data_IF_076956040173
#
_entry.id   IF_076956040173
#
_cell.length_a   1.000
_cell.length_b   1.000
_cell.length_c   1.000
_cell.angle_alpha   90.00
_cell.angle_beta   90.00
_cell.angle_gamma   90.00
#
_symmetry.space_group_name_H-M   'P 1'
#
loop_
_entity.id
_entity.type
_entity.pdbx_description
1 polymer ?
#
# COMPACT_ATOMS: atom_id res chain seq x y z
N UNK A 1 39.64 31.73 -31.17
CA UNK A 1 39.48 30.83 -30.86
C UNK A 1 39.11 30.65 -29.41
N UNK A 2 39.52 31.23 -28.24
CA UNK A 2 38.99 31.17 -27.10
C UNK A 2 37.56 31.39 -26.76
N UNK A 3 37.09 32.49 -27.54
CA UNK A 3 35.87 33.00 -27.26
C UNK A 3 34.40 31.47 -27.36
N UNK A 4 35.22 31.09 -28.69
CA UNK A 4 34.59 29.89 -28.69
C UNK A 4 33.89 28.88 -27.68
N UNK A 5 35.15 28.19 -27.35
CA UNK A 5 35.58 27.50 -26.21
C UNK A 5 34.57 28.00 -24.73
N UNK A 6 34.63 29.67 -24.51
CA UNK A 6 34.06 29.84 -23.34
C UNK A 6 32.23 29.68 -23.84
N UNK A 7 32.15 30.15 -24.56
CA UNK A 7 30.48 29.40 -25.14
C UNK A 7 30.16 28.33 -24.37
N UNK A 8 30.81 27.59 -25.52
CA UNK A 8 30.30 25.92 -25.14
C UNK A 8 30.25 25.97 -23.63
N UNK A 9 31.27 25.92 -22.93
CA UNK A 9 31.58 25.79 -20.92
C UNK A 9 30.12 26.33 -20.44
N UNK A 10 29.58 27.52 -21.17
CA UNK A 10 28.61 28.03 -20.35
C UNK A 10 27.50 27.50 -20.80
N UNK A 11 27.15 26.56 -21.84
CA UNK A 11 26.37 26.10 -22.45
C UNK A 11 25.68 24.83 -21.56
N UNK A 12 27.07 24.15 -20.99
CA UNK A 12 27.36 23.01 -20.30
C UNK A 12 26.74 22.97 -19.02
N UNK A 13 26.90 23.98 -18.24
CA UNK A 13 26.79 24.64 -17.11
C UNK A 13 25.11 24.50 -17.28
N UNK A 14 24.51 25.83 -18.08
CA UNK A 14 23.40 25.90 -17.79
C UNK A 14 22.66 24.76 -18.19
N UNK A 15 22.73 23.62 -18.51
CA UNK A 15 22.40 22.54 -19.18
C UNK A 15 22.84 21.46 -17.56
N UNK A 16 23.23 21.83 -17.58
CA UNK A 16 23.57 20.85 -16.41
C UNK A 16 22.54 21.04 -14.73
N UNK A 17 22.67 22.42 -14.70
CA UNK A 17 21.64 23.03 -13.45
C UNK A 17 20.07 22.97 -14.03
N UNK A 18 19.81 23.20 -15.39
CA UNK A 18 18.14 22.45 -15.77
C UNK A 18 18.04 21.39 -15.73
N UNK A 19 19.20 20.06 -15.75
CA UNK A 19 18.97 18.74 -15.77
C UNK A 19 18.80 18.26 -14.30
N UNK A 20 19.64 18.85 -13.10
CA UNK A 20 19.41 19.24 -12.11
C UNK A 20 18.44 19.23 -11.06
N UNK A 21 17.89 20.47 -11.93
CA UNK A 21 16.41 21.09 -11.39
C UNK A 21 15.01 19.93 -11.62
N UNK A 22 15.19 19.41 -13.07
CA UNK A 22 14.06 18.67 -13.48
C UNK A 22 13.68 17.18 -12.88
N UNK A 23 15.25 16.96 -12.43
CA UNK A 23 15.34 15.18 -11.57
C UNK A 23 14.93 15.67 -10.18
N UNK A 24 15.20 16.55 -9.34
CA UNK A 24 14.83 17.40 -8.35
C UNK A 24 13.09 17.14 -7.87
N UNK A 25 12.83 17.77 -9.32
CA UNK A 25 10.96 18.42 -9.25
C UNK A 25 9.95 16.98 -9.64
N UNK A 26 10.69 15.71 -10.02
CA UNK A 26 10.22 14.68 -10.51
C UNK A 26 9.67 13.89 -9.25
N UNK A 27 10.85 13.59 -7.53
CA UNK A 27 11.33 13.04 -7.49
C UNK A 27 9.99 13.74 -6.19
N UNK A 28 9.78 15.04 -6.15
CA UNK A 28 9.56 15.99 -4.90
C UNK A 28 7.48 15.86 -5.44
N UNK A 29 6.93 15.55 -6.55
CA UNK A 29 6.07 15.61 -7.13
C UNK A 29 5.34 14.14 -6.66
N UNK A 30 6.69 13.23 -6.66
CA UNK A 30 5.72 11.29 -6.68
C UNK A 30 5.70 11.57 -4.82
N UNK A 31 6.41 12.26 -4.41
CA UNK A 31 5.92 12.71 -2.64
C UNK A 31 4.86 13.14 -2.62
N UNK A 32 4.10 14.50 -3.07
CA UNK A 32 2.78 14.97 -2.64
C UNK A 32 1.50 14.49 -3.10
N UNK A 33 2.33 12.91 -4.24
CA UNK A 33 0.95 12.11 -4.57
C UNK A 33 0.98 10.80 -3.73
N UNK A 34 1.83 10.52 -3.01
CA UNK A 34 1.52 9.73 -1.93
C UNK A 34 1.27 10.45 -0.87
N UNK A 35 1.60 11.70 -0.38
CA UNK A 35 1.15 12.38 0.82
C UNK A 35 -0.17 12.64 0.30
N UNK A 36 -1.00 12.55 -0.48
CA UNK A 36 -2.63 13.08 -0.83
C UNK A 36 -2.84 12.25 -1.10
N UNK A 37 -2.45 11.08 -1.03
CA UNK A 37 -3.74 9.72 -1.25
C UNK A 37 -4.02 9.52 -0.12
N UNK A 38 -2.25 9.22 1.04
CA UNK A 38 -2.53 8.81 2.66
C UNK A 38 -3.62 10.16 3.19
N UNK A 39 -3.36 11.19 3.03
CA UNK A 39 -4.75 12.05 3.66
C UNK A 39 -5.82 11.82 3.34
N UNK A 40 -6.19 11.57 1.80
CA UNK A 40 -7.40 10.97 1.49
C UNK A 40 -7.90 9.85 2.36
N UNK A 41 -6.92 9.01 2.49
CA UNK A 41 -7.37 7.50 2.56
C UNK A 41 -7.81 7.89 4.26
N UNK A 42 -7.14 8.22 4.80
CA UNK A 42 -7.40 8.32 6.33
C UNK A 42 -8.65 9.62 6.90
N UNK A 43 -8.62 10.61 5.59
CA UNK A 43 -9.94 11.58 5.94
C UNK A 43 -11.51 10.97 5.53
N UNK A 44 -11.27 9.75 4.70
CA UNK A 44 -12.32 8.94 4.53
C UNK A 44 -12.69 7.86 5.53
N UNK A 45 -11.77 7.28 6.18
CA UNK A 45 -12.09 6.51 7.04
C UNK A 45 -12.21 7.62 8.61
N UNK A 46 -11.57 8.78 8.56
CA UNK A 46 -11.61 9.18 9.85
C UNK A 46 -12.74 9.32 10.61
N UNK A 47 -14.34 9.23 9.93
CA UNK A 47 -15.36 8.76 10.72
C UNK A 47 -15.50 7.65 11.74
N UNK A 48 -14.53 6.53 10.99
CA UNK A 48 -14.87 4.75 12.06
C UNK A 48 -14.36 5.12 13.04
N UNK A 49 -13.57 6.23 13.32
CA UNK A 49 -12.68 6.55 14.75
C UNK A 49 -13.74 6.69 15.81
N UNK A 50 -14.69 7.03 15.53
CA UNK A 50 -15.64 7.44 16.92
C UNK A 50 -16.82 6.22 16.97
N UNK A 51 -16.79 4.99 16.02
CA UNK A 51 -17.47 3.92 16.15
C UNK A 51 -17.22 3.23 17.46
N UNK A 52 -17.89 2.09 17.58
CA UNK A 52 -17.59 0.79 18.74
C UNK A 52 -17.13 -0.19 17.60
N UNK A 53 -16.64 -0.97 18.27
CA UNK A 53 -16.40 -2.40 17.50
C UNK A 53 -17.55 -3.05 17.41
N UNK A 54 -17.80 -3.62 16.01
CA UNK A 54 -19.30 -4.36 15.69
C UNK A 54 -19.28 -5.54 16.81
N UNK A 55 -20.73 -5.65 17.15
CA UNK A 55 -21.23 -6.54 18.33
C UNK A 55 -20.60 -8.07 18.03
N UNK A 56 -21.08 -8.35 16.54
CA UNK A 56 -20.80 -9.37 16.19
C UNK A 56 -18.96 -9.88 16.71
N UNK A 57 -17.77 -9.15 16.45
CA UNK A 57 -16.50 -9.11 17.10
C UNK A 57 -15.99 -8.93 18.44
N UNK A 58 -17.37 -9.04 19.18
CA UNK A 58 -16.72 -9.41 20.81
C UNK A 58 -16.81 -10.80 20.74
N UNK A 59 -17.41 -12.20 20.43
CA UNK A 59 -17.46 -13.13 20.85
C UNK A 59 -15.89 -13.69 20.55
N UNK A 60 -14.96 -12.99 19.07
CA UNK A 60 -13.77 -13.51 18.66
C UNK A 60 -12.55 -12.43 19.67
N UNK A 61 -13.20 -11.36 19.82
CA UNK A 61 -11.83 -10.30 20.82
C UNK A 61 -12.33 -10.20 22.14
N UNK A 62 -13.48 -10.72 22.79
CA UNK A 62 -13.48 -10.66 24.13
C UNK A 62 -13.22 -12.59 24.33
N UNK A 63 -14.49 -13.19 23.98
CA UNK A 63 -14.87 -14.59 24.41
C UNK A 63 -13.70 -15.53 23.79
N UNK A 64 -12.82 -15.23 23.18
CA UNK A 64 -11.72 -16.27 22.67
C UNK A 64 -10.46 -16.07 23.72
N UNK A 65 -10.50 -17.68 24.19
CA UNK A 65 -9.22 -17.65 25.19
C UNK A 65 -8.22 -17.62 24.60
N UNK A 66 -7.80 -17.74 23.01
CA UNK A 66 -6.71 -17.53 22.36
C UNK A 66 -6.19 -16.52 22.65
N UNK A 67 -6.99 -15.58 21.60
CA UNK A 67 -6.84 -14.09 22.08
C UNK A 67 -6.91 -13.37 23.96
N UNK A 68 -7.28 -13.74 24.43
CA UNK A 68 -7.38 -13.31 25.73
C UNK A 68 -5.71 -13.56 26.38
N UNK A 69 -5.01 -14.60 25.93
CA UNK A 69 -4.07 -15.24 26.50
C UNK A 69 -2.63 -14.43 25.51
N UNK A 70 -3.02 -13.45 24.38
CA UNK A 70 -1.97 -12.53 23.92
C UNK A 70 -0.69 -13.13 23.22
N UNK A 71 0.42 -12.84 23.67
CA UNK A 71 1.56 -13.47 23.05
C UNK A 71 1.53 -15.02 23.01
N UNK A 72 1.18 -15.43 24.53
CA UNK A 72 1.24 -16.76 24.91
C UNK A 72 0.11 -18.05 24.13
N UNK A 73 -0.55 -17.14 23.40
CA UNK A 73 -2.12 -17.66 22.37
C UNK A 73 -1.19 -18.12 20.81
N UNK A 74 -0.37 -17.23 20.53
CA UNK A 74 0.04 -17.21 19.18
C UNK A 74 0.28 -18.80 19.20
N UNK A 75 1.11 -19.53 19.21
CA UNK A 75 0.86 -21.27 18.74
C UNK A 75 -0.17 -22.21 18.89
N UNK A 76 -1.51 -21.38 19.57
CA UNK A 76 -2.50 -22.13 19.11
C UNK A 76 -3.45 -21.41 18.65
N UNK A 77 -3.07 -19.98 18.01
CA UNK A 77 -4.02 -19.32 17.07
C UNK A 77 -3.34 -20.26 15.91
N UNK A 78 -2.50 -20.72 15.50
CA UNK A 78 -1.96 -21.20 14.42
C UNK A 78 -2.39 -22.44 14.02
N UNK A 79 -2.63 -23.11 15.03
CA UNK A 79 -3.01 -24.53 14.87
C UNK A 79 -4.15 -24.64 15.12
N UNK A 80 -5.14 -23.85 15.52
CA UNK A 80 -6.86 -24.07 15.36
C UNK A 80 -7.17 -23.60 14.31
N UNK A 81 -9.10 -23.81 14.31
CA UNK A 81 -9.71 -22.64 13.66
C UNK A 81 -10.22 -21.41 14.59
N UNK A 82 -10.75 -20.43 13.76
CA UNK A 82 -11.35 -19.39 14.14
C UNK A 82 -12.16 -19.05 15.25
N UNK A 83 -13.06 -20.07 15.56
CA UNK A 83 -14.01 -20.09 16.57
C UNK A 83 -13.61 -20.97 17.86
N UNK A 84 -12.63 -21.92 17.73
CA UNK A 84 -12.14 -22.86 18.96
C UNK A 84 -12.02 -22.36 19.91
N UNK A 85 -11.15 -21.42 20.35
CA UNK A 85 -11.26 -20.59 21.39
C UNK A 85 -12.59 -20.22 22.10
N UNK A 86 -13.22 -19.93 21.55
CA UNK A 86 -14.71 -19.56 22.16
C UNK A 86 -15.57 -21.10 22.21
N UNK A 87 -15.73 -21.58 21.07
CA UNK A 87 -17.08 -22.63 20.94
C UNK A 87 -16.40 -24.27 21.23
N UNK A 88 -15.10 -24.40 21.36
CA UNK A 88 -14.33 -25.34 21.52
C UNK A 88 -14.15 -26.69 20.05
N UNK A 89 -15.16 -25.96 19.43
CA UNK A 89 -15.55 -26.82 18.06
C UNK A 89 -14.40 -26.40 16.99
N UNK A 90 -13.98 -27.36 16.41
CA UNK A 90 -12.42 -26.93 15.18
C UNK A 90 -13.54 -26.76 13.72
N UNK A 91 -14.32 -25.91 13.84
CA UNK A 91 -15.55 -25.06 12.68
C UNK A 91 -15.78 -23.99 12.28
N UNK A 92 -15.04 -23.86 11.48
CA UNK A 92 -14.80 -22.57 10.97
C UNK A 92 -14.03 -22.59 9.47
N UNK A 93 -13.72 -21.01 9.22
CA UNK A 93 -12.62 -20.81 8.16
C UNK A 93 -11.67 -20.38 9.32
N UNK A 94 -10.06 -20.80 8.55
CA UNK A 94 -8.73 -20.51 9.13
C UNK A 94 -8.44 -18.67 8.14
N UNK A 95 -8.12 -18.44 9.43
CA UNK A 95 -8.19 -16.71 9.63
C UNK A 95 -7.08 -16.85 10.74
N UNK A 96 -5.85 -17.13 11.07
CA UNK A 96 -5.12 -17.07 12.17
C UNK A 96 -4.50 -15.66 12.41
N UNK A 97 -4.31 -14.81 11.11
CA UNK A 97 -3.63 -13.48 10.83
C UNK A 97 -4.29 -12.71 12.42
N UNK A 98 -6.48 -12.51 11.59
CA UNK A 98 -7.02 -11.67 12.30
C UNK A 98 -6.84 -11.95 13.61
N UNK A 99 -6.87 -13.14 14.24
CA UNK A 99 -6.25 -13.23 15.89
C UNK A 99 -5.17 -12.84 16.08
N UNK A 100 -4.11 -13.04 15.49
CA UNK A 100 -2.94 -12.94 15.74
C UNK A 100 -2.82 -11.46 16.24
N UNK A 101 -3.29 -10.86 15.26
CA UNK A 101 -4.02 -8.86 15.12
C UNK A 101 -4.61 -8.48 16.25
N UNK A 102 -5.71 -9.06 16.97
CA UNK A 102 -6.51 -8.83 18.05
C UNK A 102 -5.57 -9.74 19.19
N UNK A 103 -4.71 -10.37 19.15
CA UNK A 103 -4.09 -10.82 20.30
C UNK A 103 -3.19 -10.19 21.02
N UNK A 104 -2.15 -9.49 19.41
CA UNK A 104 -1.53 -8.84 20.49
C UNK A 104 -1.90 -6.55 20.63
N UNK A 105 -3.28 -6.58 20.17
CA UNK A 105 -4.05 -5.69 20.34
C UNK A 105 -4.06 -5.94 22.15
N UNK A 106 -4.63 -7.12 22.53
CA UNK A 106 -4.82 -7.30 23.66
C UNK A 106 -3.51 -6.87 24.65
N UNK A 107 -2.41 -7.86 24.35
CA UNK A 107 -1.20 -7.49 25.22
C UNK A 107 -0.82 -6.48 25.27
N UNK A 108 -0.70 -5.51 24.49
CA UNK A 108 -0.51 -3.93 24.16
C UNK A 108 -1.32 -3.09 24.76
N UNK A 109 -2.92 -2.95 24.34
CA UNK A 109 -3.60 -2.16 24.37
C UNK A 109 -5.16 -2.59 25.17
N UNK A 110 -5.16 -3.62 25.55
CA UNK A 110 -6.39 -4.32 26.39
C UNK A 110 -7.68 -4.71 25.64
N UNK A 111 -7.42 -4.54 24.48
CA UNK A 111 -8.63 -4.33 23.63
C UNK A 111 -9.44 -3.38 23.67
N UNK A 112 -8.44 -1.80 23.33
CA UNK A 112 -8.99 -0.75 23.22
C UNK A 112 -9.58 -0.69 22.21
N UNK A 113 -10.68 -0.28 21.48
CA UNK A 113 -11.32 -0.36 20.27
C UNK A 113 -10.80 0.94 19.44
N UNK A 114 -10.75 2.37 20.27
CA UNK A 114 -10.27 3.51 19.20
C UNK A 114 -8.83 2.62 18.74
N UNK A 115 -7.91 2.02 19.77
CA UNK A 115 -6.33 1.84 19.10
C UNK A 115 -6.66 0.96 18.14
N UNK A 116 -7.31 -0.13 17.92
CA UNK A 116 -7.98 -0.93 17.17
C UNK A 116 -7.89 -0.27 15.93
N UNK A 117 -9.14 0.57 15.86
CA UNK A 117 -9.39 1.51 14.72
C UNK A 117 -8.18 2.01 14.14
N UNK A 118 -7.48 2.79 14.65
CA UNK A 118 -5.94 3.55 14.42
C UNK A 118 -5.65 2.58 13.63
N UNK A 119 -5.19 1.88 13.53
CA UNK A 119 -4.03 0.60 13.36
C UNK A 119 -4.96 0.03 11.79
N UNK A 120 -6.05 -0.07 11.86
CA UNK A 120 -7.25 -0.42 10.76
C UNK A 120 -7.04 0.51 9.76
N UNK A 121 -7.31 2.16 9.97
CA UNK A 121 -7.00 3.20 9.42
C UNK A 121 -5.56 3.31 8.93
N UNK A 122 -4.71 2.93 9.34
CA UNK A 122 -3.15 3.27 9.12
C UNK A 122 -2.49 2.22 7.77
N UNK A 123 -3.34 0.79 7.80
CA UNK A 123 -3.29 -0.22 7.18
C UNK A 123 -3.71 0.09 5.83
N UNK A 124 -5.02 0.59 5.68
CA UNK A 124 -5.95 0.98 4.92
C UNK A 124 -4.73 2.04 3.85
N UNK A 125 -4.25 2.75 4.88
CA UNK A 125 -3.54 3.71 4.13
C UNK A 125 -2.52 3.73 3.57
N UNK A 126 -1.62 2.46 4.32
CA UNK A 126 -0.67 1.94 4.14
C UNK A 126 -1.09 0.83 2.34
N UNK A 127 -1.79 0.43 2.06
CA UNK A 127 -2.43 -0.45 0.90
C UNK A 127 -2.90 0.44 -0.11
N UNK A 128 -3.29 1.54 0.05
CA UNK A 128 -3.19 2.60 -1.03
C UNK A 128 -2.04 3.12 -1.57
N UNK A 129 -1.26 3.73 -0.68
CA UNK A 129 0.33 3.32 -1.22
C UNK A 129 0.87 2.58 -2.22
N UNK A 130 0.30 1.21 -1.41
CA UNK A 130 1.08 0.24 -1.60
C UNK A 130 0.22 -0.36 -3.26
N UNK A 131 -0.85 0.11 -3.77
CA UNK A 131 -1.54 0.05 -4.82
C UNK A 131 -1.44 1.41 -5.71
N UNK A 132 -0.78 2.44 -5.44
CA UNK A 132 -0.17 3.51 -6.16
C UNK A 132 0.95 3.03 -6.45
N UNK A 133 1.91 2.65 -5.43
CA UNK A 133 3.11 2.09 -6.03
C UNK A 133 3.55 0.66 -7.43
N UNK A 134 2.67 -0.18 -6.73
CA UNK A 134 2.06 -0.95 -7.74
C UNK A 134 2.02 -0.64 -9.29
N UNK A 135 0.92 0.25 -9.30
CA UNK A 135 0.00 1.09 -10.55
C UNK A 135 1.16 1.75 -11.23
N UNK A 136 1.93 2.70 -9.97
CA UNK A 136 3.42 3.27 -11.11
C UNK A 136 4.45 2.34 -11.62
N UNK A 137 4.52 1.26 -10.98
CA UNK A 137 5.54 0.16 -11.31
C UNK A 137 5.05 -0.16 -12.88
N UNK A 138 3.93 -0.73 -13.03
CA UNK A 138 3.12 -1.53 -13.81
C UNK A 138 3.29 -0.26 -15.17
N UNK A 139 2.75 1.07 -14.89
CA UNK A 139 2.38 1.92 -16.04
C UNK A 139 4.24 2.54 -16.49
N UNK A 140 5.07 2.37 -15.17
CA UNK A 140 6.80 3.21 -15.77
C UNK A 140 7.22 2.61 -17.39
N UNK A 141 6.70 1.28 -17.73
CA UNK A 141 6.95 1.36 -19.43
C UNK A 141 5.89 1.73 -20.84
N UNK A 142 5.32 2.39 -20.41
CA UNK A 142 4.25 2.78 -21.27
C UNK A 142 4.38 4.28 -21.85
N UNK A 143 5.35 4.67 -22.12
CA UNK A 143 5.86 6.38 -22.52
C UNK A 143 5.17 6.51 -23.60
N UNK A 144 4.36 7.50 -23.49
CA UNK A 144 3.44 8.37 -24.76
C UNK A 144 2.22 7.65 -24.93
N UNK A 145 1.01 7.49 -24.51
CA UNK A 145 -0.29 7.79 -24.49
C UNK A 145 -0.63 9.42 -24.61
N UNK A 146 -0.66 9.15 -26.35
CA UNK A 146 -1.15 10.28 -27.03
C UNK A 146 -2.27 9.45 -26.94
N UNK A 147 -3.49 10.65 -26.87
CA UNK A 147 -5.09 10.62 -26.38
C UNK A 147 -5.63 10.18 -27.76
N UNK A 148 -6.24 8.97 -27.30
CA UNK A 148 -7.69 8.66 -28.26
C UNK A 148 -7.21 6.72 -28.68
N UNK A 149 -7.00 6.19 -28.27
CA UNK A 149 -7.80 4.64 -28.21
C UNK A 149 -6.85 3.79 -26.92
N UNK A 150 -7.60 3.35 -26.32
CA UNK A 150 -7.65 2.06 -25.34
C UNK A 150 -7.87 1.10 -26.52
N UNK A 151 -6.33 0.73 -26.67
CA UNK A 151 -5.63 -0.50 -26.82
C UNK A 151 -5.30 -1.02 -26.02
N UNK A 152 -5.95 -2.09 -25.56
CA UNK A 152 -5.57 -3.17 -24.40
C UNK A 152 -4.21 -3.94 -25.43
N UNK A 153 -3.25 -3.68 -25.09
CA UNK A 153 -2.27 -4.52 -25.05
C UNK A 153 -1.70 -5.26 -24.23
N UNK A 154 -2.23 -6.38 -24.44
CA UNK A 154 -2.04 -7.61 -23.80
C UNK A 154 -0.36 -8.00 -23.13
N UNK A 155 0.22 -8.13 -22.13
CA UNK A 155 1.28 -8.23 -21.63
C UNK A 155 1.89 -9.47 -22.41
N UNK A 156 2.76 -9.63 -23.33
CA UNK A 156 4.16 -10.17 -23.47
C UNK A 156 5.61 -9.95 -23.63
N UNK A 157 5.83 -10.15 -22.49
CA UNK A 157 7.11 -10.75 -22.20
C UNK A 157 8.10 -10.11 -23.30
N UNK A 158 8.97 -9.60 -23.28
CA UNK A 158 10.75 -8.74 -23.43
C UNK A 158 11.08 -10.41 -24.75
N UNK A 159 10.96 -10.22 -25.99
CA UNK A 159 11.87 -10.59 -26.37
C UNK A 159 12.37 -9.92 -28.41
N UNK A 160 12.97 -8.71 -27.58
CA UNK A 160 13.80 -7.99 -28.97
C UNK A 160 13.27 -8.76 -30.27
N UNK A 161 13.05 -7.96 -31.23
CA UNK A 161 12.49 -7.56 -32.64
C UNK A 161 11.34 -6.66 -32.95
N UNK A 162 11.79 -5.52 -33.87
CA UNK A 162 10.63 -4.60 -34.32
C UNK A 162 9.73 -4.89 -35.21
N UNK A 163 8.47 -4.80 -34.42
CA UNK A 163 7.22 -4.72 -35.39
C UNK A 163 7.04 -3.31 -35.88
N UNK A 164 7.22 -3.53 -37.39
CA UNK A 164 6.35 -2.33 -38.38
C UNK A 164 5.10 -2.98 -38.37
N UNK A 165 4.06 -2.38 -37.54
CA UNK A 165 3.07 -2.34 -38.05
C UNK A 165 2.48 -1.78 -39.85
N UNK A 166 2.29 -2.03 -40.62
CA UNK A 166 1.98 -2.01 -42.22
C UNK A 166 0.86 -1.61 -41.99
N UNK A 167 -0.08 -0.42 -42.03
CA UNK A 167 -1.23 -0.32 -42.32
C UNK A 167 -1.21 -0.76 -43.68
N UNK A 168 -2.76 -1.34 -44.28
CA UNK A 168 -3.57 -1.68 -44.80
C UNK A 168 -4.73 -1.13 -44.95
#
# INVERSE_FOLDING_TARGET
MAKFKKREKHTYEQQRVENDAVHQTGHNQSLYAYLAVFAFAFLLYSNTLNHDVALDDDVITKANRYVQQGLEGIPSIFSKGFYHGFNNVNEGSYRPLVLLNMAIEKEYWDNDPHVGHIFNVLFYALSCILVLAFLKALFKGQGSYNGYNITICCPSNSYRGSCKCKES
#
